data_IF_940569202797
#
_entry.id   IF_940569202797
#
_cell.length_a   1.000
_cell.length_b   1.000
_cell.length_c   1.000
_cell.angle_alpha   90.00
_cell.angle_beta   90.00
_cell.angle_gamma   90.00
#
_symmetry.space_group_name_H-M   'P 1'
#
loop_
_entity.id
_entity.type
_entity.pdbx_description
1 polymer ?
#
# COMPACT_ATOMS: atom_id res chain seq x y z
N UNK A 1 -33.53 22.71 -4.93
CA UNK A 1 -32.63 22.79 -4.07
C UNK A 1 -32.33 21.18 -3.36
N UNK A 2 -33.23 20.34 -3.33
CA UNK A 2 -32.67 19.18 -3.07
C UNK A 2 -31.79 18.52 -3.88
N UNK A 3 -31.96 18.37 -5.12
CA UNK A 3 -30.47 18.01 -5.83
C UNK A 3 -29.52 18.45 -5.68
N UNK A 4 -29.47 19.41 -5.44
CA UNK A 4 -27.88 20.45 -5.30
C UNK A 4 -27.13 19.98 -3.83
N UNK A 5 -28.16 19.75 -2.91
CA UNK A 5 -27.99 19.34 -1.62
C UNK A 5 -27.68 18.06 -1.49
N UNK A 6 -28.08 17.27 -2.55
CA UNK A 6 -27.98 15.93 -2.94
C UNK A 6 -26.06 15.94 -3.39
N UNK A 7 -26.40 16.39 -3.90
CA UNK A 7 -25.20 16.34 -5.21
C UNK A 7 -23.76 17.18 -4.55
N UNK A 8 -24.01 18.07 -3.37
CA UNK A 8 -22.99 18.86 -2.37
C UNK A 8 -22.60 17.47 -1.50
N UNK A 9 -23.62 17.12 -1.06
CA UNK A 9 -23.78 15.92 0.27
C UNK A 9 -22.67 14.78 -0.64
N UNK A 10 -23.03 13.92 -2.10
CA UNK A 10 -22.34 13.24 -3.04
C UNK A 10 -20.71 13.73 -3.00
N UNK A 11 -20.36 15.00 -3.44
CA UNK A 11 -19.43 15.13 -3.36
C UNK A 11 -18.02 14.87 -2.13
N UNK A 12 -18.88 15.39 -1.07
CA UNK A 12 -18.24 15.27 0.16
C UNK A 12 -18.21 14.06 0.87
N UNK A 13 -18.88 12.97 0.31
CA UNK A 13 -18.46 11.66 0.71
C UNK A 13 -18.04 10.98 -0.72
N UNK A 14 -17.64 11.25 -1.75
CA UNK A 14 -17.00 10.69 -2.74
C UNK A 14 -15.20 10.35 -2.28
N UNK A 15 -14.80 10.68 -1.55
CA UNK A 15 -13.21 10.90 -1.04
C UNK A 15 -12.98 9.78 -0.39
N UNK A 16 -14.17 9.79 0.46
CA UNK A 16 -14.36 8.61 1.70
C UNK A 16 -14.33 7.00 0.98
N UNK A 17 -15.88 7.18 -0.09
CA UNK A 17 -15.97 6.12 -0.53
C UNK A 17 -14.52 5.22 -1.47
N UNK A 18 -13.73 6.37 -2.31
CA UNK A 18 -13.00 5.98 -2.55
C UNK A 18 -11.86 5.16 -2.57
N UNK A 19 -11.31 6.02 -1.36
CA UNK A 19 -10.77 5.33 -0.31
C UNK A 19 -10.41 4.06 -0.01
N UNK A 20 -11.93 4.07 0.61
CA UNK A 20 -12.60 2.54 1.54
C UNK A 20 -12.28 1.52 0.37
N UNK A 21 -13.17 2.08 -1.16
CA UNK A 21 -12.92 0.74 -2.10
C UNK A 21 -11.58 0.40 -2.49
N UNK A 22 -10.52 1.58 -2.32
CA UNK A 22 -9.05 1.26 -2.74
C UNK A 22 -8.75 0.26 -1.40
N UNK A 23 -8.86 0.70 -0.14
CA UNK A 23 -8.26 -0.28 0.46
C UNK A 23 -8.57 -1.83 0.56
N UNK A 24 -9.98 -1.95 0.09
CA UNK A 24 -9.89 -3.54 -0.02
C UNK A 24 -9.38 -4.07 -1.26
N UNK A 25 -9.54 -2.89 -2.18
CA UNK A 25 -8.38 -3.59 -3.34
C UNK A 25 -7.36 -4.00 -3.07
N UNK A 26 -6.74 -3.46 -2.19
CA UNK A 26 -5.37 -3.42 -1.56
C UNK A 26 -4.98 -4.73 -0.92
N UNK A 27 -6.27 -4.56 -0.01
CA UNK A 27 -6.15 -6.14 1.06
C UNK A 27 -6.26 -7.49 -0.28
N UNK A 28 -7.34 -7.09 -1.17
CA UNK A 28 -7.03 -8.40 -2.16
C UNK A 28 -5.50 -8.49 -2.65
N UNK A 29 -5.28 -7.71 -3.03
CA UNK A 29 -3.58 -7.81 -3.49
C UNK A 29 -2.81 -8.41 -2.62
N UNK A 30 -3.09 -8.08 -1.37
CA UNK A 30 -1.83 -8.40 -0.56
C UNK A 30 -2.02 -10.17 -0.34
N UNK A 31 -3.02 -10.91 0.04
CA UNK A 31 -4.02 -11.56 -0.06
C UNK A 31 -3.59 -12.76 -1.40
N UNK A 32 -3.67 -12.04 -2.92
CA UNK A 32 -3.02 -12.74 -3.71
C UNK A 32 -1.75 -12.86 -4.19
N UNK A 33 -0.87 -11.59 -3.68
CA UNK A 33 1.04 -11.51 -4.08
C UNK A 33 0.99 -12.37 -2.72
N UNK A 34 0.32 -12.62 -1.79
CA UNK A 34 1.22 -13.56 -0.51
C UNK A 34 1.03 -15.05 -1.62
N UNK A 35 -0.01 -15.55 -1.58
CA UNK A 35 -0.50 -16.88 -2.08
C UNK A 35 0.91 -17.19 -3.47
N UNK A 36 0.70 -16.31 -4.30
CA UNK A 36 1.72 -16.89 -5.48
C UNK A 36 3.17 -16.50 -5.03
N UNK A 37 3.85 -15.96 -4.04
CA UNK A 37 4.62 -15.65 -3.55
C UNK A 37 5.01 -17.11 -2.72
N UNK A 38 4.32 -17.55 -2.02
CA UNK A 38 4.51 -18.65 -1.54
C UNK A 38 4.54 -20.14 -2.31
N UNK A 39 3.72 -20.12 -3.81
CA UNK A 39 4.30 -20.72 -5.18
C UNK A 39 5.45 -20.36 -5.62
N UNK A 40 6.36 -19.62 -5.36
CA UNK A 40 7.70 -19.22 -5.49
C UNK A 40 7.90 -18.40 -6.51
N UNK A 41 7.23 -17.83 -6.80
CA UNK A 41 7.09 -16.56 -7.60
C UNK A 41 8.16 -15.22 -7.25
N UNK A 42 9.22 -15.14 -7.76
CA UNK A 42 9.39 -14.25 -8.07
C UNK A 42 9.06 -12.50 -7.96
N UNK A 43 9.24 -11.61 -6.45
CA UNK A 43 8.56 -10.64 -6.28
C UNK A 43 9.05 -9.85 -7.30
N UNK A 44 10.20 -9.37 -7.89
CA UNK A 44 11.37 -8.64 -8.49
C UNK A 44 10.09 -8.32 -9.84
N UNK A 45 9.60 -9.29 -10.53
CA UNK A 45 8.94 -10.21 -11.66
C UNK A 45 7.63 -9.71 -11.67
N UNK A 46 7.05 -9.97 -10.34
CA UNK A 46 5.53 -10.21 -9.89
C UNK A 46 5.30 -8.12 -9.99
N UNK A 47 6.19 -7.34 -9.27
CA UNK A 47 6.20 -6.07 -9.33
C UNK A 47 6.27 -5.43 -10.78
N UNK A 48 7.55 -5.75 -11.89
CA UNK A 48 7.67 -5.28 -13.09
C UNK A 48 6.17 -5.72 -14.00
N UNK A 49 5.68 -6.66 -13.87
CA UNK A 49 4.01 -7.21 -14.60
C UNK A 49 3.20 -6.36 -14.11
N UNK A 50 2.76 -6.21 -12.73
CA UNK A 50 1.82 -5.20 -12.27
C UNK A 50 2.09 -3.75 -12.82
N UNK A 51 3.14 -3.24 -12.63
CA UNK A 51 3.50 -1.96 -13.14
C UNK A 51 3.07 -1.83 -15.04
N UNK A 52 3.84 -3.14 -15.58
CA UNK A 52 3.56 -3.19 -17.07
C UNK A 52 2.29 -3.01 -17.94
N UNK A 53 1.30 -3.75 -16.66
CA UNK A 53 -0.54 -4.16 -16.79
C UNK A 53 -0.78 -2.66 -16.48
N UNK A 54 -0.09 -1.96 -15.41
CA UNK A 54 -1.02 -0.99 -15.01
C UNK A 54 -0.80 0.20 -16.62
N UNK A 55 0.60 0.48 -16.64
CA UNK A 55 0.54 1.34 -17.19
C UNK A 55 0.43 1.19 -18.79
N UNK A 56 -0.02 -0.13 -19.87
CA UNK A 56 -0.41 0.01 -20.34
C UNK A 56 -2.10 -0.05 -20.58
N UNK A 57 -2.82 -0.12 -19.28
CA UNK A 57 -3.81 0.01 -19.34
C UNK A 57 -4.27 1.36 -19.40
N UNK A 58 -3.12 2.14 -18.34
CA UNK A 58 -3.53 4.18 -18.46
C UNK A 58 -3.34 4.57 -19.41
N UNK A 59 -2.60 4.31 -20.29
CA UNK A 59 -2.13 4.60 -21.46
C UNK A 59 -3.03 5.07 -22.34
N UNK A 60 -3.43 4.26 -22.98
CA UNK A 60 -4.71 5.51 -23.69
C UNK A 60 -5.68 5.88 -23.34
N UNK A 61 -6.19 5.98 -22.04
CA UNK A 61 -7.06 6.64 -21.19
C UNK A 61 -6.34 7.67 -21.19
N UNK A 62 -4.74 7.86 -20.86
CA UNK A 62 -4.03 9.11 -20.30
C UNK A 62 -3.60 9.96 -22.27
N UNK A 63 -3.74 8.94 -23.03
CA UNK A 63 -3.85 9.55 -24.36
C UNK A 63 -4.91 10.74 -24.70
N UNK A 64 -6.22 9.98 -24.25
CA UNK A 64 -7.80 10.17 -24.56
C UNK A 64 -8.16 11.77 -24.22
N UNK A 65 -7.65 11.53 -22.62
CA UNK A 65 -8.40 12.22 -21.28
C UNK A 65 -7.56 13.55 -21.22
N UNK A 66 -6.31 13.41 -21.40
CA UNK A 66 -5.44 14.67 -20.85
C UNK A 66 -4.78 15.17 -21.78
N UNK A 67 -4.57 14.79 -23.47
CA UNK A 67 -3.80 15.33 -24.68
C UNK A 67 -4.20 16.59 -24.49
N UNK A 68 -5.25 17.38 -24.17
CA UNK A 68 -5.00 19.01 -23.96
C UNK A 68 -4.84 19.12 -22.96
N UNK A 69 -4.79 18.91 -21.61
CA UNK A 69 -4.52 19.25 -20.06
C UNK A 69 -3.44 19.07 -19.75
N UNK A 70 -2.42 17.98 -20.80
CA UNK A 70 -1.20 17.87 -20.54
C UNK A 70 -0.03 18.72 -20.30
N UNK A 71 0.64 19.63 -19.31
CA UNK A 71 2.02 20.39 -18.91
C UNK A 71 2.61 19.67 -20.07
N UNK A 72 3.88 20.68 -20.47
CA UNK A 72 4.79 20.35 -20.85
C UNK A 72 5.67 19.65 -20.02
N UNK A 73 6.67 18.36 -20.09
CA UNK A 73 7.21 17.67 -19.85
C UNK A 73 8.67 18.40 -19.42
N UNK A 74 9.10 19.13 -18.13
CA UNK A 74 10.46 19.18 -17.95
C UNK A 74 11.35 18.10 -17.47
N UNK A 75 12.83 18.29 -17.90
CA UNK A 75 13.65 17.57 -16.70
C UNK A 75 13.35 17.31 -15.35
N UNK A 76 13.09 18.50 -14.76
CA UNK A 76 12.45 18.58 -13.28
C UNK A 76 11.56 17.57 -12.90
N UNK A 77 10.22 18.02 -13.92
CA UNK A 77 8.95 16.96 -13.68
C UNK A 77 9.43 15.44 -13.81
N UNK A 78 10.11 15.00 -14.96
CA UNK A 78 10.44 14.11 -15.65
C UNK A 78 11.53 13.30 -13.78
N UNK A 79 12.45 14.01 -13.62
CA UNK A 79 12.91 13.31 -12.23
C UNK A 79 12.37 13.03 -11.02
N UNK A 80 11.22 14.09 -10.52
CA UNK A 80 10.06 13.25 -9.69
C UNK A 80 9.38 12.08 -10.06
N UNK A 81 9.18 12.36 -11.16
CA UNK A 81 8.26 11.15 -12.13
C UNK A 81 8.97 10.02 -11.80
N UNK A 82 10.71 9.80 -12.10
CA UNK A 82 11.61 9.09 -11.77
C UNK A 82 11.66 8.33 -10.72
N UNK A 83 11.81 9.41 -9.45
CA UNK A 83 11.74 9.18 -8.28
C UNK A 83 10.29 8.17 -7.53
N UNK A 84 9.24 8.91 -8.22
CA UNK A 84 8.29 8.17 -7.82
C UNK A 84 7.89 6.97 -8.03
N UNK A 85 8.05 6.15 -9.60
CA UNK A 85 8.75 5.17 -9.98
C UNK A 85 9.54 4.47 -8.69
N UNK A 86 10.24 4.78 -8.19
CA UNK A 86 11.44 4.28 -7.53
C UNK A 86 11.05 4.04 -6.16
N UNK A 87 10.34 4.81 -5.82
CA UNK A 87 9.79 5.11 -4.19
C UNK A 87 8.45 3.73 -4.00
N UNK A 88 7.48 3.98 -4.65
CA UNK A 88 6.70 3.10 -4.40
C UNK A 88 6.53 1.89 -5.48
N UNK A 89 6.94 1.60 -6.53
CA UNK A 89 6.98 0.95 -7.16
C UNK A 89 8.35 -0.16 -7.29
N UNK A 90 9.11 0.23 -7.31
CA UNK A 90 10.69 -0.68 -6.72
C UNK A 90 10.75 -0.69 -5.18
N UNK A 91 10.99 0.26 -4.57
CA UNK A 91 11.37 0.09 -3.25
C UNK A 91 10.43 -0.54 -2.09
N UNK A 92 9.23 -0.03 -2.03
CA UNK A 92 7.85 -0.12 -1.45
C UNK A 92 7.76 -1.59 -1.84
N UNK A 93 6.89 -2.36 -2.85
CA UNK A 93 6.33 -3.00 -2.91
C UNK A 93 7.41 -4.46 -3.19
N UNK A 94 8.79 -4.13 -3.09
CA UNK A 94 9.82 -5.52 -3.42
C UNK A 94 10.08 -5.57 -1.98
N UNK A 95 10.36 -4.16 -1.30
CA UNK A 95 10.58 -4.62 0.54
C UNK A 95 9.33 -5.15 0.85
N UNK A 96 8.41 -5.11 0.54
CA UNK A 96 6.60 -5.04 1.20
C UNK A 96 6.76 -6.96 1.08
N UNK A 97 6.88 -7.01 -0.25
CA UNK A 97 6.68 -8.79 -0.73
C UNK A 97 7.72 -9.33 -0.46
N UNK A 98 9.08 -8.94 0.30
CA UNK A 98 10.04 -9.52 0.72
C UNK A 98 9.96 -9.82 2.21
N UNK A 99 9.56 -8.82 2.50
CA UNK A 99 8.50 -8.87 4.46
C UNK A 99 8.08 -9.62 4.60
N UNK A 100 6.34 -9.68 3.14
CA UNK A 100 5.52 -11.15 3.38
C UNK A 100 6.34 -12.02 3.12
N UNK A 101 7.68 -12.55 2.83
CA UNK A 101 7.91 -14.10 2.45
C UNK A 101 8.42 -14.40 3.95
N UNK A 102 9.23 -13.68 4.67
CA UNK A 102 9.89 -14.01 5.89
C UNK A 102 8.68 -13.57 7.11
N UNK A 103 7.67 -12.92 6.75
CA UNK A 103 6.22 -13.23 7.92
C UNK A 103 4.77 -13.73 6.72
N UNK A 104 4.22 -12.91 7.73
CA UNK A 104 2.71 -13.14 7.22
C UNK A 104 1.98 -11.69 6.61
N UNK A 105 1.01 -12.16 5.99
CA UNK A 105 0.19 -10.37 5.78
C UNK A 105 -0.05 -9.84 6.62
N UNK A 106 -0.76 -10.18 7.36
CA UNK A 106 -1.27 -9.68 8.11
C UNK A 106 0.00 -8.84 9.39
N UNK A 107 0.78 -9.47 9.20
CA UNK A 107 2.11 -8.93 10.14
C UNK A 107 2.90 -7.55 9.05
N UNK A 108 2.89 -7.76 8.29
CA UNK A 108 3.41 -6.47 7.29
C UNK A 108 2.45 -5.62 6.83
N UNK A 109 0.72 -6.09 6.76
CA UNK A 109 -0.49 -4.88 6.58
C UNK A 109 -0.19 -4.15 8.10
N UNK A 110 -0.20 -4.67 9.27
CA UNK A 110 0.00 -4.35 10.27
C UNK A 110 1.12 -3.05 10.71
N UNK A 111 2.17 -3.73 10.24
CA UNK A 111 3.63 -2.55 10.19
C UNK A 111 2.68 -1.02 9.62
N UNK A 112 2.30 -1.09 8.20
CA UNK A 112 2.17 -0.33 7.25
C UNK A 112 0.88 0.68 8.26
N UNK A 113 0.19 0.23 9.65
CA UNK A 113 -0.40 1.52 10.29
C UNK A 113 0.45 2.52 10.91
N UNK A 114 1.83 2.63 10.67
CA UNK A 114 2.73 3.16 10.82
C UNK A 114 3.19 4.59 9.37
N UNK A 115 2.25 4.19 8.50
CA UNK A 115 2.41 4.86 7.37
C UNK A 115 1.75 6.00 7.48
N UNK A 116 0.40 6.50 7.80
CA UNK A 116 0.11 8.03 8.17
C UNK A 116 0.66 9.04 9.20
N UNK A 117 1.52 7.81 10.22
CA UNK A 117 2.02 8.50 11.30
C UNK A 117 3.71 9.10 10.61
N UNK A 118 4.35 8.43 9.73
CA UNK A 118 5.35 8.82 8.88
C UNK A 118 5.16 9.53 7.81
N UNK A 119 4.24 10.13 7.08
CA UNK A 119 3.21 10.91 6.14
C UNK A 119 3.15 11.98 6.77
N UNK A 120 2.80 11.95 7.81
CA UNK A 120 1.78 13.18 8.71
C UNK A 120 3.53 13.62 8.80
N UNK A 121 4.49 13.41 9.39
CA UNK A 121 5.98 14.08 9.98
C UNK A 121 6.72 14.15 8.31
N UNK A 122 6.99 13.23 7.83
CA UNK A 122 7.37 13.99 6.55
C UNK A 122 6.49 14.95 5.38
N UNK A 123 4.99 15.08 5.95
CA UNK A 123 4.56 16.84 5.42
C UNK A 123 4.40 17.97 6.17
N UNK A 124 4.95 17.70 7.44
CA UNK A 124 5.76 18.63 8.36
C UNK A 124 7.03 19.27 7.82
N UNK A 125 7.72 18.42 7.81
CA UNK A 125 8.90 18.89 7.85
C UNK A 125 9.28 19.37 6.05
N UNK A 126 8.06 18.80 4.97
CA UNK A 126 8.07 19.87 3.66
C UNK A 126 7.03 20.77 3.31
N UNK A 127 6.90 21.05 4.70
CA UNK A 127 5.49 22.45 4.81
C UNK A 127 4.29 21.80 3.83
N UNK A 128 4.08 21.05 3.75
CA UNK A 128 2.78 20.15 3.30
C UNK A 128 1.49 20.44 3.63
N UNK A 129 1.76 20.41 5.34
CA UNK A 129 0.86 20.74 6.26
C UNK A 129 1.00 21.44 7.42
N UNK A 130 0.53 23.05 7.49
CA UNK A 130 0.85 23.87 8.32
C UNK A 130 -0.21 23.24 9.61
N UNK A 131 0.75 22.67 10.85
CA UNK A 131 0.12 22.79 12.09
C UNK A 131 -0.04 23.41 12.73
N UNK A 132 -1.45 24.01 13.05
CA UNK A 132 -1.53 25.54 14.29
C UNK A 132 -1.68 24.36 15.66
N UNK A 133 -0.71 24.36 15.81
CA UNK A 133 -0.89 23.79 17.36
C UNK A 133 -1.85 24.31 18.40
N UNK A 134 -2.74 24.98 17.97
CA UNK A 134 -3.77 25.37 19.03
C UNK A 134 -4.88 25.02 18.40
N UNK A 135 -5.22 24.10 17.33
CA UNK A 135 -6.50 23.72 16.64
C UNK A 135 -6.83 21.85 17.45
N UNK A 136 -7.73 21.88 18.13
CA UNK A 136 -8.24 20.44 18.21
C UNK A 136 -7.91 19.43 17.24
N UNK A 137 -8.12 20.12 15.51
CA UNK A 137 -7.97 18.65 14.30
C UNK A 137 -6.51 18.47 14.52
N UNK A 138 -5.71 19.56 14.80
CA UNK A 138 -3.93 18.95 14.48
C UNK A 138 -3.60 18.07 15.78
N UNK A 139 -4.41 19.00 16.81
CA UNK A 139 -3.72 17.69 18.32
C UNK A 139 -4.49 16.51 17.93
N UNK A 140 -5.68 16.35 17.93
CA UNK A 140 -5.85 14.61 17.51
C UNK A 140 -5.07 13.70 16.11
N UNK A 141 -4.91 14.52 14.91
CA UNK A 141 -3.97 13.94 14.09
C UNK A 141 -2.57 13.56 14.53
N UNK A 142 -2.00 14.21 15.76
CA UNK A 142 -0.61 13.81 16.62
C UNK A 142 -1.05 12.54 17.37
N UNK A 143 -1.98 12.55 18.33
CA UNK A 143 -2.51 11.87 19.22
C UNK A 143 -3.22 10.44 18.62
N UNK A 144 -3.52 10.77 17.31
CA UNK A 144 -3.96 9.70 16.66
C UNK A 144 -2.48 8.86 15.88
N UNK A 145 -1.64 9.46 15.20
CA UNK A 145 -0.68 8.97 14.90
C UNK A 145 0.25 8.31 15.79
N UNK A 146 0.09 8.72 17.52
CA UNK A 146 0.79 8.06 18.70
C UNK A 146 -0.11 6.57 18.99
N UNK A 147 -0.86 6.88 18.81
CA UNK A 147 -1.82 5.69 19.04
C UNK A 147 -1.76 4.97 18.17
N UNK A 148 -1.98 5.10 17.11
CA UNK A 148 -1.43 3.91 15.91
C UNK A 148 -0.25 3.26 15.53
N UNK A 149 0.70 4.30 16.13
CA UNK A 149 2.30 3.54 15.86
C UNK A 149 2.30 2.75 17.35
N UNK A 150 1.76 3.07 18.81
CA UNK A 150 2.01 2.23 19.61
C UNK A 150 0.89 0.95 19.65
N UNK A 151 -0.29 1.29 19.30
CA UNK A 151 -1.15 -0.12 18.95
C UNK A 151 -0.22 -1.06 17.95
N UNK A 152 0.26 -0.46 16.74
CA UNK A 152 0.70 -1.36 15.86
C UNK A 152 2.08 -2.30 16.44
N UNK A 153 2.47 -1.14 17.75
CA UNK A 153 4.13 -2.07 18.30
C UNK A 153 3.36 -2.92 19.10
N UNK A 154 2.74 -2.77 19.96
CA UNK A 154 2.20 -3.66 20.55
C UNK A 154 1.68 -5.12 20.27
N UNK A 155 0.56 -4.97 18.86
CA UNK A 155 0.35 -5.93 18.24
C UNK A 155 1.52 -6.60 17.67
N UNK A 156 2.46 -6.19 17.19
CA UNK A 156 3.42 -7.00 16.61
C UNK A 156 4.13 -7.22 17.80
N UNK A 157 5.02 -7.26 19.17
CA UNK A 157 5.66 -7.22 20.12
C UNK A 157 5.25 -7.90 21.22
N UNK A 158 3.85 -7.95 21.41
CA UNK A 158 2.90 -8.66 22.30
C UNK A 158 2.60 -10.13 22.21
N UNK A 159 2.97 -11.29 22.42
CA UNK A 159 2.38 -12.67 22.01
C UNK A 159 1.01 -12.28 23.55
N UNK A 160 -0.05 -12.00 22.58
CA UNK A 160 -1.10 -12.24 23.15
C UNK A 160 -2.06 -13.46 23.31
N UNK A 161 -2.85 -14.22 23.89
CA UNK A 161 -3.60 -15.63 23.52
C UNK A 161 -3.77 -15.62 21.84
N UNK A 162 -3.64 -16.85 21.43
CA UNK A 162 -4.35 -17.23 20.02
C UNK A 162 -5.71 -17.15 19.89
N UNK A 163 -6.24 -16.66 19.25
CA UNK A 163 -8.34 -16.38 19.15
C UNK A 163 -8.29 -17.77 18.49
N UNK A 164 -8.69 -18.51 19.29
CA UNK A 164 -9.42 -19.72 18.76
C UNK A 164 -10.78 -19.52 17.77
N UNK A 165 -10.56 -19.41 16.58
CA UNK A 165 -11.65 -19.39 15.84
C UNK A 165 -12.32 -20.44 15.86
N UNK A 166 -13.61 -20.80 15.56
CA UNK A 166 -14.32 -22.04 15.16
C UNK A 166 -13.94 -22.67 13.65
N UNK A 167 -13.66 -21.98 12.80
CA UNK A 167 -13.34 -22.37 11.27
C UNK A 167 -11.63 -22.60 11.69
N UNK A 168 -11.32 -22.07 12.05
CA UNK A 168 -9.61 -22.58 12.75
C UNK A 168 -9.73 -24.32 13.18
N UNK A 169 -10.77 -24.87 13.37
CA UNK A 169 -10.38 -25.88 14.29
C UNK A 169 -10.45 -27.57 13.22
N UNK A 170 -10.00 -27.49 12.06
CA UNK A 170 -9.31 -28.56 11.55
C UNK A 170 -8.66 -28.95 12.12
N UNK A 171 -7.93 -30.54 11.83
CA UNK A 171 -7.06 -31.30 12.50
C UNK A 171 -5.79 -30.16 11.17
N UNK A 172 -5.32 -29.24 12.31
CA UNK A 172 -4.03 -28.10 11.80
C UNK A 172 -2.95 -29.33 11.81
N UNK A 173 -2.25 -29.53 10.71
CA UNK A 173 -0.76 -29.29 10.40
C UNK A 173 -0.45 -27.91 11.20
N UNK A 174 0.00 -28.25 11.53
CA UNK A 174 0.99 -27.45 13.15
C UNK A 174 2.26 -27.03 12.16
N UNK A 175 1.55 -26.28 10.93
CA UNK A 175 2.14 -25.09 9.91
C UNK A 175 1.99 -24.26 11.06
N UNK A 176 2.82 -24.46 12.27
CA UNK A 176 3.36 -22.90 13.10
C UNK A 176 4.73 -23.14 12.66
N UNK A 177 5.20 -22.40 10.57
CA UNK A 177 6.57 -22.18 10.42
C UNK A 177 6.68 -21.55 11.61
N UNK A 178 7.44 -21.65 12.57
CA UNK A 178 8.14 -21.31 13.91
C UNK A 178 9.24 -20.08 12.77
N UNK A 179 8.53 -18.95 13.25
CA UNK A 179 9.24 -18.05 12.36
C UNK A 179 10.17 -17.61 13.18
N UNK A 180 11.90 -18.04 12.40
CA UNK A 180 13.07 -17.89 13.18
C UNK A 180 12.72 -16.41 13.60
N UNK A 181 13.44 -16.32 15.13
CA UNK A 181 13.11 -14.51 15.56
C UNK A 181 13.97 -13.38 14.69
N UNK A 182 14.80 -14.28 13.87
CA UNK A 182 15.70 -13.15 12.93
C UNK A 182 15.40 -13.41 11.52
N UNK A 183 14.38 -14.40 10.93
CA UNK A 183 13.52 -13.95 10.27
C UNK A 183 12.78 -13.03 9.85
N UNK A 184 11.57 -13.44 11.32
CA UNK A 184 10.61 -12.10 11.57
C UNK A 184 11.75 -10.62 12.00
N UNK A 185 12.38 -10.46 12.20
CA UNK A 185 13.06 -8.90 12.47
C UNK A 185 13.71 -8.68 11.16
N UNK A 186 14.21 -9.78 9.95
CA UNK A 186 14.65 -8.81 8.64
C UNK A 186 13.09 -8.50 8.23
N UNK A 187 12.11 -9.55 8.05
CA UNK A 187 11.13 -8.98 6.98
C UNK A 187 10.12 -7.61 8.06
N UNK A 188 10.38 -6.96 9.65
CA UNK A 188 10.14 -6.20 10.14
C UNK A 188 10.55 -4.71 9.55
N UNK A 189 12.44 -5.11 9.83
CA UNK A 189 13.29 -4.13 8.87
C UNK A 189 12.80 -3.82 7.75
N UNK A 190 12.92 -4.76 6.51
CA UNK A 190 12.57 -4.63 5.24
C UNK A 190 11.17 -4.09 5.03
N UNK A 191 10.14 -4.33 5.77
CA UNK A 191 8.40 -3.76 5.70
C UNK A 191 8.20 -1.87 6.35
N UNK A 192 9.32 -2.11 7.24
CA UNK A 192 9.36 -0.45 8.27
C UNK A 192 10.16 0.35 7.03
N UNK A 193 11.39 -0.09 6.38
CA UNK A 193 11.90 1.21 4.87
C UNK A 193 11.11 0.72 3.66
N UNK A 194 9.97 -0.05 3.62
CA UNK A 194 9.11 0.20 2.30
C UNK A 194 8.12 1.06 2.51
N UNK A 195 7.81 1.03 4.46
CA UNK A 195 6.31 2.05 4.66
C UNK A 195 7.21 3.01 4.65
N UNK A 196 8.60 3.78 5.22
CA UNK A 196 9.35 4.94 4.88
C UNK A 196 9.31 5.17 3.59
N UNK A 197 9.75 4.13 2.08
CA UNK A 197 9.51 4.83 0.67
C UNK A 197 8.12 5.11 0.71
N UNK A 198 6.83 4.36 0.53
CA UNK A 198 6.04 4.79 0.33
C UNK A 198 5.70 6.14 1.33
N UNK A 199 5.58 6.63 2.16
CA UNK A 199 5.22 7.69 2.89
C UNK A 199 6.10 8.83 1.87
N UNK A 200 7.11 8.62 1.37
CA UNK A 200 7.71 9.77 0.59
C UNK A 200 7.29 9.67 -0.75
N UNK A 201 6.50 8.29 -1.19
CA UNK A 201 6.34 8.54 -2.14
C UNK A 201 4.84 9.24 -2.36
N UNK A 202 4.12 8.85 -1.28
CA UNK A 202 2.92 10.36 -1.16
C UNK A 202 2.70 11.59 -0.84
N UNK A 203 3.98 11.79 -0.72
CA UNK A 203 4.78 13.25 -0.37
C UNK A 203 4.86 14.16 -1.26
N UNK A 204 6.00 13.29 -2.26
CA UNK A 204 6.41 13.57 -3.69
C UNK A 204 5.17 13.70 -4.67
N UNK A 205 4.19 12.62 -4.88
CA UNK A 205 3.47 12.87 -5.36
C UNK A 205 2.11 14.31 -5.27
N UNK A 206 2.22 13.89 -3.67
CA UNK A 206 1.78 15.54 -3.64
C UNK A 206 1.69 16.73 -4.47
N UNK A 207 3.24 16.62 -4.24
CA UNK A 207 3.89 17.84 -5.14
C UNK A 207 4.48 17.62 -6.27
N UNK A 208 4.42 16.36 -6.66
CA UNK A 208 4.25 16.40 -8.50
C UNK A 208 2.64 17.04 -8.99
N UNK A 209 1.59 16.52 -8.32
CA UNK A 209 0.74 16.86 -8.66
C UNK A 209 -0.26 18.36 -9.03
N UNK A 210 0.51 19.00 -8.06
CA UNK A 210 0.86 20.48 -8.25
C UNK A 210 1.56 20.89 -9.54
N UNK A 211 2.73 20.15 -10.02
CA UNK A 211 3.46 20.82 -11.02
C UNK A 211 3.09 20.11 -12.43
N UNK A 212 1.87 19.21 -12.34
CA UNK A 212 1.86 18.40 -13.26
C UNK A 212 0.56 17.69 -12.90
N UNK A 213 -0.96 18.09 -13.05
CA UNK A 213 -1.87 18.15 -12.58
C UNK A 213 -3.34 17.25 -13.74
N UNK A 214 -2.08 16.08 -14.04
CA UNK A 214 -3.03 15.06 -14.87
C UNK A 214 -3.16 13.86 -14.60
N UNK A 215 -3.59 13.90 -13.68
CA UNK A 215 -3.34 12.43 -13.12
C UNK A 215 -3.62 10.88 -13.80
N UNK A 216 -4.18 10.78 -14.76
CA UNK A 216 -3.91 9.63 -15.70
C UNK A 216 -2.77 9.49 -16.14
N UNK A 217 -2.25 10.60 -16.74
CA UNK A 217 -1.09 11.03 -17.57
C UNK A 217 -0.03 10.43 -16.41
N UNK A 218 -0.17 11.00 -15.16
CA UNK A 218 1.04 11.23 -13.90
C UNK A 218 0.78 9.48 -13.70
N UNK A 219 -0.14 9.03 -13.43
CA UNK A 219 -0.12 7.41 -13.30
C UNK A 219 0.57 6.84 -14.20
N UNK A 220 -0.09 6.83 -15.63
CA UNK A 220 0.09 6.29 -16.44
C UNK A 220 2.30 6.28 -16.77
N UNK A 221 2.72 7.55 -16.63
CA UNK A 221 4.12 7.80 -16.54
C UNK A 221 4.84 6.67 -15.12
N UNK A 222 4.56 6.71 -13.94
CA UNK A 222 4.81 6.27 -12.42
C UNK A 222 4.76 5.16 -13.01
N UNK A 223 3.71 4.13 -13.63
CA UNK A 223 3.79 2.79 -14.00
C UNK A 223 4.71 2.58 -15.07
N UNK A 224 4.65 3.46 -15.39
CA UNK A 224 6.19 2.92 -17.03
C UNK A 224 7.36 3.12 -16.48
N UNK A 225 7.76 4.13 -15.42
CA UNK A 225 8.72 4.16 -14.86
C UNK A 225 9.34 3.02 -13.74
N UNK A 226 8.42 2.99 -12.88
CA UNK A 226 8.23 1.73 -11.95
C UNK A 226 8.54 0.38 -12.76
N UNK A 227 7.89 0.06 -13.72
CA UNK A 227 7.90 -0.94 -14.65
C UNK A 227 9.86 -1.24 -15.35
N UNK A 228 10.32 0.04 -16.03
CA UNK A 228 11.52 0.15 -16.59
C UNK A 228 12.41 -0.43 -15.25
N UNK A 229 12.66 0.50 -14.05
CA UNK A 229 13.28 0.54 -13.26
C UNK A 229 13.50 -0.75 -12.31
N UNK A 230 11.65 -1.17 -11.70
CA UNK A 230 11.72 -2.50 -11.30
C UNK A 230 12.34 -3.48 -12.51
N UNK A 231 12.47 -3.59 -13.64
CA UNK A 231 12.51 -4.87 -14.64
C UNK A 231 14.63 -4.53 -14.51
N UNK A 232 14.96 -3.09 -14.23
CA UNK A 232 16.60 -3.60 -14.20
C UNK A 232 17.03 -3.77 -12.89
N UNK A 233 16.13 -3.40 -11.94
CA UNK A 233 16.55 -4.73 -10.91
C UNK A 233 15.98 -6.30 -10.57
N UNK A 234 15.00 -6.39 -11.36
CA UNK A 234 14.57 -7.90 -11.74
C UNK A 234 15.66 -8.57 -12.72
N UNK A 235 16.21 -8.27 -13.40
CA UNK A 235 17.05 -8.43 -14.45
C UNK A 235 18.68 -8.82 -13.53
N UNK A 236 18.66 -7.64 -12.59
CA UNK A 236 20.31 -7.88 -11.72
C UNK A 236 20.07 -9.34 -10.61
N UNK A 237 18.51 -9.15 -10.27
CA UNK A 237 18.74 -10.00 -8.48
C UNK A 237 17.93 -11.41 -9.30
N UNK A 238 17.13 -11.59 -10.92
CA UNK A 238 17.37 -12.53 -11.05
C UNK A 238 18.24 -13.05 -12.31
N UNK A 239 19.79 -12.76 -12.32
CA UNK A 239 20.64 -13.11 -12.61
C UNK A 239 20.46 -14.42 -13.42
N UNK A 240 20.18 -15.08 -13.94
CA UNK A 240 20.69 -16.62 -14.19
C UNK A 240 19.56 -17.91 -14.61
N UNK A 241 18.19 -16.99 -13.57
CA UNK A 241 16.82 -17.36 -13.71
C UNK A 241 16.14 -16.88 -14.91
N UNK A 242 16.23 -17.38 -15.92
CA UNK A 242 15.60 -16.95 -16.98
C UNK A 242 14.03 -17.16 -17.02
N UNK A 243 13.71 -18.54 -16.05
CA UNK A 243 12.21 -19.08 -15.82
C UNK A 243 11.55 -18.31 -14.89
N UNK A 244 12.35 -17.29 -14.02
CA UNK A 244 11.45 -16.45 -13.37
C UNK A 244 10.36 -15.37 -14.32
N UNK A 245 10.71 -15.25 -14.83
CA UNK A 245 9.87 -14.29 -15.66
C UNK A 245 8.91 -14.85 -16.73
N UNK A 246 8.81 -16.45 -16.86
CA UNK A 246 7.72 -16.99 -17.27
C UNK A 246 6.70 -17.11 -16.71
N UNK A 247 5.64 -16.34 -17.09
CA UNK A 247 4.09 -16.65 -16.82
C UNK A 247 3.39 -17.49 -16.88
N UNK A 248 2.31 -18.36 -16.48
CA UNK A 248 1.63 -19.43 -17.14
C UNK A 248 -0.04 -18.55 -17.18
N UNK A 249 -0.36 -19.26 -17.54
CA UNK A 249 -1.90 -19.22 -17.58
C UNK A 249 -2.83 -19.78 -16.04
N UNK A 250 -2.22 -19.19 -15.28
CA UNK A 250 -1.92 -19.32 -13.82
C UNK A 250 -2.80 -18.68 -12.46
N UNK A 251 -2.65 -18.64 -11.59
CA UNK A 251 -2.98 -17.18 -10.14
C UNK A 251 -1.65 -16.29 -10.46
N UNK A 252 -1.02 -17.17 -10.94
CA UNK A 252 0.26 -15.64 -11.21
C UNK A 252 -0.18 -14.50 -11.93
N UNK A 253 -0.56 -14.90 -13.39
CA UNK A 253 -1.11 -14.09 -14.21
C UNK A 253 -2.59 -13.24 -13.85
N UNK A 254 -3.53 -13.53 -12.64
CA UNK A 254 -4.74 -13.61 -12.32
C UNK A 254 -4.41 -12.21 -11.08
N UNK A 255 -3.05 -12.67 -10.78
CA UNK A 255 -2.49 -11.54 -9.17
C UNK A 255 -1.67 -10.53 -9.68
N UNK A 256 -1.16 -10.62 -11.25
CA UNK A 256 -0.38 -9.45 -11.69
C UNK A 256 -1.63 -8.51 -12.23
N UNK A 257 -2.67 -9.20 -13.24
CA UNK A 257 -3.43 -8.60 -14.33
C UNK A 257 -4.66 -7.71 -13.18
N UNK A 258 -5.30 -8.43 -11.86
CA UNK A 258 -5.79 -7.97 -10.86
C UNK A 258 -5.36 -6.45 -10.02
N UNK A 259 -3.94 -6.96 -9.83
CA UNK A 259 -3.02 -5.89 -8.61
C UNK A 259 -2.63 -4.69 -9.80
N UNK A 260 -2.06 -4.89 -11.25
CA UNK A 260 -2.04 -3.66 -12.09
C UNK A 260 -3.12 -3.19 -12.23
N UNK A 261 -4.56 -3.76 -12.47
CA UNK A 261 -6.16 -2.72 -13.12
C UNK A 261 -6.03 -2.01 -11.59
N UNK A 262 -6.16 -2.75 -10.79
CA UNK A 262 -7.08 -2.51 -9.26
C UNK A 262 -6.16 -1.56 -8.60
N UNK A 263 -5.03 -1.99 -8.13
CA UNK A 263 -4.20 -1.26 -6.88
C UNK A 263 -3.58 -0.67 -7.24
N UNK A 264 -2.83 -0.82 -8.57
CA UNK A 264 -1.76 0.29 -9.81
C UNK A 264 -2.60 1.39 -10.72
N UNK A 265 -3.10 0.90 -11.68
CA UNK A 265 -3.49 1.74 -12.50
C UNK A 265 -5.03 2.99 -11.61
N UNK A 266 -5.79 1.72 -10.74
CA UNK A 266 -7.05 2.53 -10.88
C UNK A 266 -6.28 3.34 -8.66
N UNK A 267 -5.40 2.52 -8.78
CA UNK A 267 -5.37 3.18 -7.47
C UNK A 267 -4.30 4.49 -7.43
N UNK A 268 -3.38 4.43 -8.21
CA UNK A 268 -2.77 5.64 -8.14
C UNK A 268 -3.89 6.86 -8.77
N UNK A 269 -4.16 6.31 -9.51
CA UNK A 269 -5.27 7.58 -10.24
C UNK A 269 -6.34 8.37 -9.23
N UNK A 270 -7.43 7.20 -8.32
CA UNK A 270 -8.34 7.64 -7.13
C UNK A 270 -7.00 7.77 -6.52
N UNK A 271 -6.23 7.50 -6.09
CA UNK A 271 -5.11 8.46 -4.93
C UNK A 271 -4.54 9.93 -5.11
N UNK A 272 -4.87 10.11 -6.39
CA UNK A 272 -4.22 11.13 -7.24
C UNK A 272 -5.43 12.20 -6.96
N UNK A 273 -6.34 11.66 -7.27
CA UNK A 273 -8.08 12.80 -7.25
C UNK A 273 -8.01 13.03 -5.76
N UNK A 274 -8.13 11.93 -4.71
CA UNK A 274 -8.37 12.10 -3.79
C UNK A 274 -6.81 13.23 -2.93
N UNK A 275 -5.94 12.85 -3.33
CA UNK A 275 -5.10 13.76 -2.62
C UNK A 275 -5.04 15.21 -3.10
N UNK A 276 -5.47 15.19 -4.28
CA UNK A 276 -5.91 17.06 -4.84
C UNK A 276 -6.44 17.57 -4.06
N UNK A 277 -7.85 16.78 -3.55
CA UNK A 277 -8.84 17.17 -2.83
C UNK A 277 -8.58 17.30 -1.05
N UNK A 278 -7.87 16.42 -1.05
CA UNK A 278 -7.75 16.41 0.93
C UNK A 278 -6.17 16.07 1.37
N UNK A 279 -5.39 15.83 0.04
CA UNK A 279 -3.94 15.71 0.83
C UNK A 279 -3.05 14.14 1.30
N UNK A 280 -2.05 14.28 1.15
CA UNK A 280 -1.77 13.03 1.54
C UNK A 280 -1.97 12.57 2.37
N UNK A 281 -2.26 13.03 3.34
CA UNK A 281 -2.23 12.12 4.95
C UNK A 281 -3.47 11.94 5.28
N UNK A 282 -4.72 12.15 4.57
CA UNK A 282 -5.85 11.84 4.40
C UNK A 282 -5.89 10.01 3.58
N UNK A 283 -5.49 10.17 2.54
CA UNK A 283 -5.24 9.10 1.87
C UNK A 283 -4.84 7.79 2.56
N UNK A 284 -3.70 8.43 3.21
CA UNK A 284 -2.64 7.28 4.47
C UNK A 284 -3.38 6.92 5.80
N UNK A 285 -4.48 7.95 5.89
CA UNK A 285 -5.17 7.55 7.49
C UNK A 285 -6.09 6.13 7.22
N UNK A 286 -6.62 5.63 6.42
CA UNK A 286 -7.45 4.95 6.16
C UNK A 286 -6.34 3.59 5.57
N UNK A 287 -5.25 3.51 5.88
CA UNK A 287 -4.09 1.90 5.72
C UNK A 287 -4.82 0.92 6.99
N UNK A 288 -5.23 1.35 8.44
CA UNK A 288 -5.73 0.47 9.07
C UNK A 288 -7.02 -0.11 8.38
N UNK A 289 -7.22 0.33 7.54
CA UNK A 289 -8.51 -0.51 6.95
C UNK A 289 -8.52 -1.87 5.82
N UNK A 290 -7.19 -1.30 5.48
CA UNK A 290 -6.68 -2.41 4.61
C UNK A 290 -6.24 -3.57 5.79
N UNK A 291 -5.65 -3.25 6.60
CA UNK A 291 -5.14 -4.42 7.63
C UNK A 291 -5.98 -5.36 8.27
N UNK A 292 -7.55 -4.79 8.52
CA UNK A 292 -8.64 -5.32 9.39
C UNK A 292 -9.19 -6.45 8.01
N UNK A 293 -9.30 -5.76 6.78
CA UNK A 293 -9.49 -6.72 5.96
C UNK A 293 -8.64 -8.12 5.50
N UNK A 294 -7.49 -7.70 5.38
CA UNK A 294 -6.18 -8.76 4.86
C UNK A 294 -6.55 -9.68 6.57
N UNK A 295 -6.09 -9.17 7.42
CA UNK A 295 -6.64 -10.10 8.86
C UNK A 295 -7.77 -11.26 8.64
N UNK A 296 -8.73 -10.83 8.43
CA UNK A 296 -10.00 -11.45 8.27
C UNK A 296 -9.47 -12.92 6.98
N UNK A 297 -9.48 -11.96 6.06
CA UNK A 297 -9.23 -12.75 4.86
C UNK A 297 -7.77 -13.91 5.18
N UNK A 298 -6.94 -13.59 5.54
CA UNK A 298 -6.08 -14.29 5.66
C UNK A 298 -6.15 -15.07 6.74
N UNK A 299 -6.80 -14.91 7.63
CA UNK A 299 -7.69 -15.99 8.62
C UNK A 299 -8.49 -16.89 8.07
N UNK A 300 -9.23 -16.72 7.26
CA UNK A 300 -9.42 -17.92 6.51
C UNK A 300 -8.67 -18.58 5.03
N UNK A 301 -8.26 -17.68 4.69
CA UNK A 301 -7.62 -18.68 3.65
C UNK A 301 -6.20 -19.15 3.99
N UNK A 302 -5.35 -18.61 4.48
CA UNK A 302 -4.55 -19.17 4.89
C UNK A 302 -4.07 -19.85 6.67
N UNK A 303 -4.96 -19.85 7.07
CA UNK A 303 -5.07 -20.10 8.48
C UNK A 303 -4.57 -19.74 9.48
N UNK A 304 -3.96 -18.26 9.13
CA UNK A 304 -3.08 -17.44 9.95
C UNK A 304 -3.82 -17.61 11.00
N UNK A 305 -3.38 -17.77 12.59
CA UNK A 305 -3.87 -17.45 13.76
C UNK A 305 -4.02 -16.11 14.47
N UNK A 306 -4.43 -15.58 14.16
CA UNK A 306 -4.64 -13.65 15.19
C UNK A 306 -4.35 -14.11 16.49
N UNK A 307 -3.89 -13.55 16.77
CA UNK A 307 -3.75 -12.66 18.16
C UNK A 307 -3.96 -11.72 19.07
N UNK A 308 -5.00 -11.98 20.11
CA UNK A 308 -5.56 -10.76 20.76
C UNK A 308 -4.89 -9.30 21.49
N UNK A 309 -4.66 -8.46 20.94
CA UNK A 309 -3.94 -7.30 21.72
C UNK A 309 -4.85 -7.64 23.04
N UNK A 310 -3.90 -7.49 23.94
CA UNK A 310 -4.65 -8.06 25.66
C UNK A 310 -5.60 -6.43 26.16
N UNK A 311 -6.48 -7.36 26.21
CA UNK A 311 -7.41 -6.24 27.02
C UNK A 311 -7.32 -5.84 28.48
N UNK A 312 -6.62 -4.78 28.59
CA UNK A 312 -6.28 -3.89 30.03
C UNK A 312 -7.07 -4.34 30.74
N UNK A 313 -6.95 -5.67 32.28
CA UNK A 313 -8.01 -6.09 33.23
C UNK A 313 -8.40 -4.36 33.78
N UNK A 314 -9.53 -4.09 33.59
CA UNK A 314 -9.77 -3.38 34.35
C UNK A 314 -10.31 -4.14 35.95
N UNK A 315 -9.69 -3.76 36.82
CA UNK A 315 -9.36 -4.18 37.66
C UNK A 315 -10.34 -3.30 38.66
N UNK A 316 -11.97 -3.65 38.85
CA UNK A 316 -12.67 -2.85 39.62
C UNK A 316 -11.98 -3.70 41.15
N UNK A 317 -10.94 -2.61 41.40
CA UNK A 317 -10.67 -2.86 43.09
C UNK A 317 -11.73 -1.87 43.89
#
# INVERSE_FOLDING_TARGET
>A
MEEVKKMSCMKKAMPFILVVLLQVGLAGMDILTKAVLNEGMSNYVLVVYRHGVAAIVMAPFAFYFDKMARPKMTRMIFFKITLLGLFEPVIDQNLFCLGMKYTTATFATALYNTLPAVTFILALIVRLEKVKLRSIRSASKVLGTMVSVGGTMIMTLVKGPALDLFWTKGPSKQNTIGTDIHSSIKGAVLVTIGCFSYACFFILYAITLKTYPTELSLTAWICLMGTIEGAAVALVMERGNPGAWAIGWDNKLLTVTYSGIVCSALGYYIGGLVMKTRGPVFVTAFSPLCMIVVAFMSSIIFAEQMYLGRTVPCDMG
#
